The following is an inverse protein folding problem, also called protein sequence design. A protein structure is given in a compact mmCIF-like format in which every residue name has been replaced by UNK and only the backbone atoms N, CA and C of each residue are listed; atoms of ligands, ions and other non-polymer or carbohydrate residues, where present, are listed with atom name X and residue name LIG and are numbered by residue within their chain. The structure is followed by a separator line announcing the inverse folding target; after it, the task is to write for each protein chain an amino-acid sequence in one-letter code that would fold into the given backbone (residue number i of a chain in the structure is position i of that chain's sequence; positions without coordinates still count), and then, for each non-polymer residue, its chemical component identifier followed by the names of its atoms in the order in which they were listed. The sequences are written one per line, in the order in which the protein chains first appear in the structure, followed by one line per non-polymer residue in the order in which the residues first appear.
data_IF_688671656628
#
_entry.id   IF_688671656628
#
_cell.length_a   1.000
_cell.length_b   1.000
_cell.length_c   1.000
_cell.angle_alpha   90.00
_cell.angle_beta   90.00
_cell.angle_gamma   90.00
#
_symmetry.space_group_name_H-M   'P 1'
#
loop_
_entity.id
_entity.type
_entity.pdbx_description
1 polymer ?
#
# COMPACT_ATOMS: atom_id res chain seq x y z
N UNK A 1 17.52 -17.78 -21.39
CA UNK A 1 17.96 -17.59 -19.52
C UNK A 1 19.12 -16.48 -19.56
N UNK A 2 19.79 -15.94 -20.76
CA UNK A 2 20.79 -14.79 -21.40
C UNK A 2 19.90 -13.46 -20.64
N UNK A 3 19.22 -13.12 -20.94
CA UNK A 3 18.00 -12.06 -21.58
C UNK A 3 17.39 -11.94 -19.44
N UNK A 4 16.78 -12.99 -18.65
CA UNK A 4 16.47 -13.11 -17.29
C UNK A 4 17.44 -13.04 -16.46
N UNK A 5 19.10 -13.16 -16.71
CA UNK A 5 19.79 -12.85 -15.73
C UNK A 5 19.99 -11.13 -16.03
N UNK A 6 20.28 -10.54 -17.27
CA UNK A 6 20.37 -9.24 -17.25
C UNK A 6 19.28 -8.53 -16.64
N UNK A 7 18.11 -9.17 -16.81
CA UNK A 7 16.66 -8.69 -16.23
C UNK A 7 16.94 -8.54 -14.34
N UNK A 8 17.50 -9.23 -14.09
CA UNK A 8 17.47 -9.67 -12.52
C UNK A 8 18.41 -8.25 -12.24
N UNK A 9 19.82 -8.58 -12.93
CA UNK A 9 20.79 -7.13 -12.43
C UNK A 9 20.28 -5.75 -12.88
N UNK A 10 19.90 -5.67 -13.78
CA UNK A 10 19.13 -3.89 -13.88
C UNK A 10 18.24 -3.76 -12.56
N UNK A 11 17.52 -4.84 -12.23
CA UNK A 11 16.21 -4.78 -11.60
C UNK A 11 16.77 -4.02 -9.96
N UNK A 12 17.92 -5.40 -10.14
CA UNK A 12 18.46 -5.14 -8.72
C UNK A 12 19.45 -3.64 -8.19
N UNK A 13 20.30 -2.87 -9.80
CA UNK A 13 20.38 -1.70 -10.18
C UNK A 13 19.60 -0.67 -9.14
N UNK A 14 18.57 -0.34 -10.26
CA UNK A 14 17.31 0.04 -10.52
C UNK A 14 16.77 0.51 -8.75
N UNK A 15 16.84 -0.74 -7.99
CA UNK A 15 16.25 -0.50 -6.67
C UNK A 15 17.84 -0.29 -5.19
N UNK A 16 19.01 -0.18 -6.14
CA UNK A 16 19.90 0.22 -5.20
C UNK A 16 20.41 -0.59 -4.69
N UNK A 17 20.48 -1.98 -5.00
CA UNK A 17 20.89 -3.08 -4.19
C UNK A 17 22.68 -3.57 -4.46
N UNK A 18 23.35 -2.97 -5.40
CA UNK A 18 24.62 -2.65 -5.44
C UNK A 18 25.01 -1.69 -4.72
N UNK A 19 24.00 -0.82 -4.48
CA UNK A 19 24.97 0.14 -3.19
C UNK A 19 24.91 -0.01 -1.99
N UNK A 20 24.00 -0.89 -1.54
CA UNK A 20 23.54 -1.50 -0.42
C UNK A 20 23.77 -2.42 0.33
N UNK A 21 24.09 -3.27 -0.48
CA UNK A 21 24.45 -4.80 -0.31
C UNK A 21 25.63 -5.21 -1.56
N UNK A 22 26.83 -4.82 -1.66
CA UNK A 22 27.66 -5.17 -2.32
C UNK A 22 28.08 -5.97 -2.86
N UNK A 23 28.28 -7.01 -1.51
CA UNK A 23 29.01 -8.21 -0.99
C UNK A 23 27.91 -8.97 -2.18
N UNK A 24 26.34 -9.03 -1.81
CA UNK A 24 25.64 -9.44 -1.78
C UNK A 24 24.67 -9.55 -3.30
N UNK A 25 25.56 -8.61 -3.88
CA UNK A 25 24.88 -8.18 -5.50
C UNK A 25 26.34 -8.68 -6.07
N UNK A 26 27.54 -8.64 -6.10
CA UNK A 26 28.72 -9.25 -6.50
C UNK A 26 27.99 -10.89 -6.72
N UNK A 27 27.56 -11.88 -5.36
CA UNK A 27 27.56 -12.76 -5.93
C UNK A 27 26.16 -12.94 -6.88
N UNK A 28 25.12 -12.51 -6.70
CA UNK A 28 24.03 -12.37 -7.64
C UNK A 28 24.56 -12.19 -8.98
N UNK A 29 25.16 -11.24 -9.14
CA UNK A 29 25.57 -10.77 -10.50
C UNK A 29 26.64 -12.49 -11.12
N UNK A 30 26.95 -13.16 -10.27
CA UNK A 30 27.37 -14.27 -10.49
C UNK A 30 26.96 -15.89 -11.00
N UNK A 31 25.36 -15.26 -10.57
CA UNK A 31 24.49 -16.68 -10.56
C UNK A 31 24.13 -17.13 -12.09
N UNK A 32 24.54 -18.33 -12.48
CA UNK A 32 24.35 -19.17 -13.77
C UNK A 32 22.56 -18.77 -14.19
N UNK A 33 21.33 -19.18 -13.33
CA UNK A 33 20.22 -19.08 -13.65
C UNK A 33 19.62 -18.05 -13.30
N UNK A 34 18.16 -16.99 -13.38
CA UNK A 34 18.28 -16.09 -13.15
C UNK A 34 17.09 -16.22 -11.82
N UNK A 35 16.62 -17.23 -12.02
CA UNK A 35 15.47 -17.57 -10.47
C UNK A 35 16.71 -18.18 -9.65
N UNK A 36 17.70 -18.08 -9.22
CA UNK A 36 18.84 -18.61 -8.32
C UNK A 36 18.80 -17.14 -7.21
N UNK A 37 18.11 -16.10 -8.04
CA UNK A 37 18.68 -14.61 -7.32
C UNK A 37 17.58 -15.09 -5.65
N UNK A 38 16.96 -15.80 -6.21
CA UNK A 38 15.63 -16.30 -4.62
C UNK A 38 16.78 -16.99 -3.38
N UNK A 39 17.90 -17.85 -3.79
CA UNK A 39 18.60 -18.39 -2.71
C UNK A 39 19.28 -17.29 -2.01
N UNK A 40 19.75 -15.77 -2.18
CA UNK A 40 20.08 -14.48 -1.51
C UNK A 40 19.18 -13.70 -0.70
N UNK A 41 17.81 -14.57 -0.94
CA UNK A 41 16.75 -13.82 0.09
C UNK A 41 17.17 -13.84 1.13
N UNK A 42 17.23 -14.30 2.02
CA UNK A 42 17.77 -14.57 3.21
C UNK A 42 18.60 -14.05 3.58
N UNK A 43 20.17 -13.67 3.12
CA UNK A 43 21.18 -12.91 3.11
C UNK A 43 20.95 -11.48 3.30
N UNK A 44 20.09 -11.22 2.34
CA UNK A 44 19.38 -9.61 1.86
C UNK A 44 18.72 -9.62 3.08
N UNK A 45 17.81 -9.97 3.64
CA UNK A 45 17.07 -9.84 4.58
C UNK A 45 18.07 -9.22 6.53
N UNK A 46 19.25 -10.59 5.92
CA UNK A 46 19.99 -10.57 7.32
C UNK A 46 20.95 -9.00 7.53
N UNK A 47 21.25 -9.01 6.20
CA UNK A 47 22.43 -7.65 5.97
C UNK A 47 22.01 -6.56 5.81
N UNK A 48 20.14 -6.22 5.31
CA UNK A 48 19.31 -5.33 5.36
C UNK A 48 19.31 -5.18 7.59
N UNK A 49 18.90 -5.94 8.05
CA UNK A 49 18.28 -5.67 9.45
C UNK A 49 20.01 -4.94 9.88
N UNK A 50 20.76 -5.60 9.84
CA UNK A 50 22.07 -5.34 10.23
C UNK A 50 22.70 -4.20 9.96
N UNK A 51 22.56 -3.55 8.36
CA UNK A 51 22.56 -2.28 8.17
C UNK A 51 22.00 -1.08 8.94
N UNK A 52 20.63 -1.65 8.84
CA UNK A 52 19.51 -1.02 9.21
C UNK A 52 19.68 -0.48 10.75
N UNK A 53 20.39 -1.40 11.60
CA UNK A 53 20.81 -1.32 12.90
C UNK A 53 22.06 -0.63 13.04
N UNK A 54 22.83 0.35 12.65
CA UNK A 54 23.98 0.90 12.23
C UNK A 54 23.70 2.53 12.29
N UNK A 55 22.72 2.70 12.63
CA UNK A 55 21.91 4.14 12.86
C UNK A 55 22.62 5.31 11.90
N UNK A 56 23.14 6.04 12.52
CA UNK A 56 23.70 7.52 11.92
C UNK A 56 24.60 7.23 10.61
N UNK A 57 25.31 5.69 10.75
CA UNK A 57 26.55 5.71 9.98
C UNK A 57 26.15 5.79 8.25
N UNK A 58 27.40 6.17 7.36
CA UNK A 58 26.37 5.94 6.09
C UNK A 58 25.90 4.59 5.61
N UNK A 59 25.93 3.99 6.32
CA UNK A 59 25.15 2.55 5.84
C UNK A 59 24.09 2.73 6.04
N UNK A 60 23.95 3.22 7.50
CA UNK A 60 22.23 2.88 8.08
C UNK A 60 21.42 4.06 7.60
N UNK A 61 22.14 5.33 7.62
CA UNK A 61 21.48 6.04 6.10
C UNK A 61 20.71 6.45 5.33
N UNK A 62 21.51 5.07 4.68
CA UNK A 62 20.71 4.17 2.97
C UNK A 62 19.87 3.48 3.63
N UNK A 63 19.21 3.28 4.70
CA UNK A 63 18.23 2.07 5.06
C UNK A 63 16.85 2.79 4.58
N UNK A 64 16.45 4.35 5.06
CA UNK A 64 15.59 4.57 4.70
C UNK A 64 15.08 4.90 3.38
N UNK A 65 15.96 5.12 2.63
CA UNK A 65 15.42 5.28 0.80
C UNK A 65 16.01 3.80 0.27
N UNK A 66 16.17 2.99 0.87
CA UNK A 66 15.82 1.53 0.75
C UNK A 66 14.63 0.71 0.90
N UNK A 67 14.13 1.32 2.01
CA UNK A 67 12.98 0.72 2.60
C UNK A 67 11.75 1.70 1.75
N UNK A 68 12.06 2.66 1.20
CA UNK A 68 11.20 3.58 0.69
C UNK A 68 11.03 2.70 -0.86
N UNK A 69 12.20 2.49 -1.51
CA UNK A 69 12.00 1.85 -3.02
C UNK A 69 11.66 0.45 -2.80
N UNK A 70 11.41 -0.56 -1.34
CA UNK A 70 10.81 -1.31 -1.17
C UNK A 70 9.16 -1.07 -0.87
N UNK A 71 8.55 -0.02 -0.76
CA UNK A 71 7.59 0.01 -0.24
C UNK A 71 7.22 0.24 1.13
N UNK A 72 8.08 0.06 1.78
CA UNK A 72 7.77 0.13 3.59
C UNK A 72 8.07 1.17 4.32
N UNK A 73 8.64 2.49 3.76
CA UNK A 73 8.26 3.79 4.07
C UNK A 73 7.66 4.69 2.74
N UNK A 74 7.37 5.63 3.51
CA UNK A 74 6.30 6.41 2.22
C UNK A 74 7.87 7.70 2.20
N UNK A 75 7.61 7.96 0.97
CA UNK A 75 8.72 8.45 0.66
C UNK A 75 8.83 10.33 1.25
N UNK A 76 7.83 10.42 1.47
CA UNK A 76 7.55 11.73 2.00
C UNK A 76 7.76 12.00 3.72
N UNK A 77 6.97 11.20 3.86
CA UNK A 77 6.45 11.51 5.66
C UNK A 77 7.44 10.26 6.54
N UNK A 78 8.25 9.44 5.78
CA UNK A 78 9.15 8.34 6.26
C UNK A 78 8.15 7.48 7.00
N UNK A 79 6.68 7.53 7.15
CA UNK A 79 5.95 7.02 7.90
C UNK A 79 5.90 5.36 7.15
N UNK A 80 6.00 4.46 8.41
CA UNK A 80 6.02 2.78 8.02
C UNK A 80 4.41 2.48 7.63
N UNK A 81 4.33 2.20 6.26
CA UNK A 81 3.20 1.85 5.82
C UNK A 81 2.95 0.73 4.62
N UNK A 82 3.82 0.42 4.67
CA UNK A 82 4.43 -1.21 4.21
C UNK A 82 4.55 -2.37 5.17
N UNK A 83 4.44 -3.97 4.39
CA UNK A 83 5.38 -4.89 5.74
C UNK A 83 6.52 -4.88 5.82
N UNK A 84 7.13 -5.47 6.97
CA UNK A 84 8.51 -5.31 7.06
C UNK A 84 9.47 -5.76 6.59
N UNK A 85 10.62 -5.51 6.23
CA UNK A 85 11.57 -6.06 5.05
C UNK A 85 11.84 -7.19 5.06
N UNK A 86 11.35 -7.99 6.01
CA UNK A 86 11.45 -9.64 6.06
C UNK A 86 10.51 -9.84 5.30
N UNK A 87 9.29 -9.65 4.74
CA UNK A 87 8.26 -10.15 4.12
C UNK A 87 8.16 -9.09 2.49
N UNK A 88 8.66 -7.97 2.41
CA UNK A 88 8.80 -7.44 1.20
C UNK A 88 10.18 -7.78 0.60
N UNK A 89 11.11 -8.25 1.10
CA UNK A 89 12.34 -8.46 0.62
C UNK A 89 12.08 -9.59 -0.43
N UNK A 90 11.32 -10.59 0.11
CA UNK A 90 11.13 -11.78 -0.57
C UNK A 90 9.79 -11.36 -1.76
N UNK A 91 9.12 -11.10 -1.35
CA UNK A 91 8.27 -10.51 -2.15
C UNK A 91 8.44 -9.60 -3.54
N UNK A 92 9.44 -8.84 -3.42
CA UNK A 92 10.28 -7.78 -4.81
C UNK A 92 10.77 -8.97 -5.62
N UNK A 93 12.14 -9.71 -4.50
CA UNK A 93 12.72 -10.76 -5.40
C UNK A 93 11.84 -11.88 -6.25
N UNK A 94 10.48 -12.33 -5.96
CA UNK A 94 9.57 -12.77 -6.21
C UNK A 94 9.04 -12.13 -7.72
N UNK A 95 8.45 -11.11 -7.80
CA UNK A 95 8.23 -9.93 -8.74
C UNK A 95 9.63 -10.25 -9.86
N UNK A 96 10.53 -9.99 -9.12
CA UNK A 96 12.02 -9.72 -10.34
C UNK A 96 12.32 -10.53 -11.07
N UNK A 97 11.91 -11.92 -10.30
CA UNK A 97 11.98 -13.28 -11.01
C UNK A 97 11.22 -13.62 -11.95
N UNK A 98 9.90 -13.46 -11.75
CA UNK A 98 8.69 -13.37 -12.66
C UNK A 98 8.95 -12.28 -13.74
N UNK A 99 8.91 -11.14 -13.64
CA UNK A 99 9.63 -10.37 -14.49
C UNK A 99 10.88 -10.76 -15.75
N UNK A 100 11.87 -11.64 -14.83
CA UNK A 100 12.67 -12.00 -15.66
C UNK A 100 13.11 -13.15 -16.44
N UNK A 101 11.39 -14.08 -16.09
CA UNK A 101 10.92 -15.16 -16.87
C UNK A 101 10.37 -14.67 -17.94
N UNK A 102 9.03 -13.59 -17.44
CA UNK A 102 8.94 -12.71 -19.07
C UNK A 102 9.83 -12.32 -20.02
N UNK A 103 11.12 -12.21 -19.08
CA UNK A 103 12.16 -11.48 -20.44
C UNK A 103 12.47 -12.64 -20.75
N UNK A 104 13.03 -13.83 -20.25
CA UNK A 104 13.70 -14.72 -20.94
C UNK A 104 12.55 -16.04 -22.05
N UNK A 105 11.36 -15.06 -21.46
CA UNK A 105 10.31 -16.22 -22.63
C UNK A 105 9.92 -15.26 -23.98
N UNK A 106 10.70 -14.05 -23.66
CA UNK A 106 10.07 -13.29 -25.19
C UNK A 106 11.39 -12.82 -25.83
N UNK A 107 12.45 -13.38 -25.52
CA UNK A 107 13.72 -12.89 -26.03
C UNK A 107 14.30 -11.47 -25.86
N UNK A 108 13.31 -10.48 -24.78
CA UNK A 108 13.16 -9.23 -25.12
C UNK A 108 14.66 -8.54 -24.80
N UNK A 109 15.13 -7.46 -25.62
CA UNK A 109 16.15 -6.74 -25.50
C UNK A 109 15.90 -5.57 -23.72
N UNK A 110 14.41 -5.38 -24.08
CA UNK A 110 14.11 -4.29 -23.06
C UNK A 110 13.41 -5.35 -21.94
N UNK A 111 14.33 -6.04 -21.36
CA UNK A 111 13.92 -6.61 -19.93
C UNK A 111 13.71 -5.50 -19.09
N UNK A 112 14.10 -4.24 -18.80
CA UNK A 112 13.98 -3.38 -17.84
C UNK A 112 12.64 -2.66 -17.94
N UNK A 113 11.89 -2.68 -19.08
CA UNK A 113 10.73 -2.36 -19.52
C UNK A 113 9.68 -3.42 -18.88
N UNK A 114 9.76 -4.57 -18.96
CA UNK A 114 8.71 -5.67 -18.00
C UNK A 114 8.99 -5.70 -16.86
N UNK A 115 10.12 -5.22 -16.10
CA UNK A 115 10.34 -5.17 -14.65
C UNK A 115 9.75 -4.09 -14.21
N UNK A 116 10.16 -2.82 -15.15
CA UNK A 116 9.84 -1.51 -14.20
C UNK A 116 8.21 -1.80 -14.22
N UNK A 117 7.73 -2.00 -15.72
CA UNK A 117 6.27 -2.40 -15.58
C UNK A 117 5.62 -3.01 -14.36
N UNK A 118 6.55 -4.45 -13.76
CA UNK A 118 6.06 -5.03 -12.54
C UNK A 118 6.15 -4.34 -11.02
N UNK A 119 7.24 -3.68 -11.41
CA UNK A 119 7.60 -2.62 -9.87
C UNK A 119 6.76 -1.68 -9.81
N UNK A 120 6.34 -0.92 -10.67
CA UNK A 120 5.03 0.44 -11.14
C UNK A 120 4.04 -0.11 -11.30
N UNK A 121 3.06 -1.41 -11.23
CA UNK A 121 1.93 -2.37 -11.18
C UNK A 121 1.71 -2.38 -9.21
N UNK A 122 3.28 -2.91 -8.66
CA UNK A 122 2.68 -3.05 -7.41
C UNK A 122 2.76 -1.92 -6.83
N UNK A 123 3.74 -0.70 -7.08
CA UNK A 123 3.42 0.49 -6.32
C UNK A 123 2.19 1.01 -6.56
N UNK A 124 1.26 1.15 -7.61
CA UNK A 124 0.00 1.47 -7.99
C UNK A 124 -0.82 0.29 -6.99
N UNK A 125 -0.98 -0.67 -6.87
CA UNK A 125 -1.75 -1.28 -6.27
C UNK A 125 -1.83 -1.28 -4.85
N UNK A 126 -0.49 -0.70 -4.24
CA UNK A 126 -0.30 -0.92 -2.45
C UNK A 126 -0.82 0.77 -2.61
N UNK A 127 -0.58 1.80 -3.62
CA UNK A 127 -1.36 3.24 -3.76
C UNK A 127 -2.93 3.39 -3.78
N UNK A 128 -3.44 2.13 -4.82
CA UNK A 128 -5.05 1.80 -4.71
C UNK A 128 -5.39 1.22 -3.35
N UNK A 129 -5.14 0.24 -2.97
CA UNK A 129 -4.98 -0.81 -1.43
C UNK A 129 -5.29 0.02 -0.35
N UNK A 130 -4.51 1.68 -0.35
CA UNK A 130 -4.33 2.35 0.51
C UNK A 130 -5.51 3.54 0.65
N UNK A 131 -5.96 3.84 -1.16
CA UNK A 131 -7.02 4.56 -1.39
C UNK A 131 -8.43 3.84 -1.00
N UNK A 132 -8.61 2.73 -0.99
CA UNK A 132 -9.63 1.99 -0.55
C UNK A 132 -9.64 2.60 0.85
N UNK A 133 -8.93 1.85 1.32
CA UNK A 133 -8.63 2.11 2.67
C UNK A 133 -9.50 3.26 3.27
N UNK A 134 -8.82 4.49 3.10
CA UNK A 134 -9.07 5.60 3.56
C UNK A 134 -10.12 5.92 3.06
N UNK A 135 -11.14 5.68 1.97
CA UNK A 135 -12.01 6.20 1.37
C UNK A 135 -13.19 5.47 2.13
N UNK A 136 -12.94 4.29 2.52
CA UNK A 136 -14.05 3.77 3.39
C UNK A 136 -14.28 4.21 4.76
N UNK A 137 -12.93 4.61 4.62
CA UNK A 137 -13.36 5.50 6.61
C UNK A 137 -13.78 6.76 6.85
N UNK A 138 -13.74 7.57 5.37
CA UNK A 138 -14.81 8.95 5.13
C UNK A 138 -15.63 8.26 5.04
N UNK A 139 -16.38 7.43 3.69
CA UNK A 139 -17.76 7.12 3.30
C UNK A 139 -18.28 6.61 4.75
N UNK A 140 -17.73 5.94 5.60
CA UNK A 140 -18.90 5.37 6.78
C UNK A 140 -18.89 6.83 7.70
N UNK A 141 -17.86 7.53 8.07
CA UNK A 141 -18.35 9.00 8.50
C UNK A 141 -19.90 9.60 8.24
N UNK A 142 -19.57 9.65 6.36
CA UNK A 142 -20.67 10.23 6.29
C UNK A 142 -21.87 9.24 6.38
N UNK A 143 -21.93 7.99 6.17
CA UNK A 143 -23.21 7.46 6.14
C UNK A 143 -23.78 7.88 7.71
N UNK A 144 -23.03 7.79 9.03
CA UNK A 144 -23.03 8.01 10.04
C UNK A 144 -23.75 9.23 10.45
N UNK A 145 -23.41 10.21 9.53
CA UNK A 145 -24.16 11.48 9.56
C UNK A 145 -25.47 11.48 9.19
N UNK A 146 -25.92 11.08 8.50
CA UNK A 146 -27.18 10.63 7.22
C UNK A 146 -28.13 10.20 8.36
N UNK A 147 -27.66 9.28 8.85
CA UNK A 147 -28.62 7.97 9.75
C UNK A 147 -29.12 8.59 11.03
N UNK A 148 -28.11 9.51 11.36
CA UNK A 148 -28.45 10.84 12.62
C UNK A 148 -29.16 11.54 12.12
N UNK A 149 -29.39 12.57 11.13
CA UNK A 149 -29.88 13.30 10.83
C UNK A 149 -31.52 12.54 10.33
N UNK A 150 -31.36 11.79 9.75
CA UNK A 150 -33.16 10.77 9.47
C UNK A 150 -33.50 10.14 11.16
N UNK A 151 -32.62 10.37 11.93
CA UNK A 151 -33.38 10.06 12.97
C UNK A 151 -34.35 11.10 13.31
N UNK A 152 -33.50 12.39 13.61
CA UNK A 152 -34.09 13.58 13.89
C UNK A 152 -35.21 14.01 13.33
N UNK A 153 -35.39 13.65 12.16
CA UNK A 153 -36.26 14.05 10.95
C UNK A 153 -37.44 13.61 11.64
N UNK A 154 -37.25 12.07 11.77
CA UNK A 154 -38.58 10.81 11.86
C UNK A 154 -39.26 11.45 13.62
N UNK A 155 -38.33 11.77 14.63
CA UNK A 155 -38.57 12.09 15.60
C UNK A 155 -39.15 13.09 15.28
N UNK A 156 -38.79 14.12 14.80
CA UNK A 156 -39.34 15.86 14.68
C UNK A 156 -40.56 15.80 14.31
N UNK A 157 -40.82 15.12 13.36
CA UNK A 157 -42.23 14.65 12.45
C UNK A 157 -43.07 13.95 13.43
N UNK A 158 -43.09 13.23 14.65
CA UNK A 158 -44.23 12.61 14.86
C UNK A 158 -44.21 13.77 16.02
N UNK A 159 -43.29 14.62 16.87
CA UNK A 159 -43.20 15.56 17.82
C UNK A 159 -44.32 16.47 17.32
N UNK A 160 -44.22 16.91 15.77
CA UNK A 160 -44.41 18.20 14.97
C UNK A 160 -46.19 17.70 14.92
N UNK A 161 -46.35 16.27 14.34
CA UNK A 161 -48.02 16.00 14.54
C UNK A 161 -48.95 15.35 15.90
N UNK A 162 -47.73 15.08 16.76
CA UNK A 162 -49.10 15.46 17.83
C UNK A 162 -48.86 16.95 18.32
N UNK A 163 -48.20 17.55 18.45
CA UNK A 163 -48.51 19.04 18.71
C UNK A 163 -49.55 19.47 17.54
N UNK A 164 -50.00 19.17 16.72
CA UNK A 164 -50.83 19.74 15.60
C UNK A 164 -52.25 18.93 16.04
N UNK A 165 -52.12 17.52 16.68
CA UNK A 165 -53.32 17.05 16.79
C UNK A 165 -53.79 17.55 18.24
N UNK A 166 -52.88 17.96 19.23
CA UNK A 166 -53.35 18.58 20.15
C UNK A 166 -54.27 20.14 20.34
N UNK A 167 -53.43 20.65 19.23
CA UNK A 167 -54.51 22.19 19.01
C UNK A 167 -55.33 21.91 18.26
N UNK A 168 -56.06 20.50 17.52
CA UNK A 168 -57.38 20.79 16.74
C UNK A 168 -57.93 20.33 17.58
N UNK A 169 -57.57 19.50 18.79
CA UNK A 169 -58.80 19.16 19.65
C UNK A 169 -59.35 20.15 20.65
N UNK A 170 -58.03 20.22 21.29
CA UNK A 170 -58.47 22.17 22.01
C UNK A 170 -59.10 22.96 21.65
N UNK A 171 -59.31 23.00 20.07
CA UNK A 171 -60.63 23.69 19.13
C UNK A 171 -61.55 23.64 19.14
N UNK A 172 -62.18 21.79 19.18
CA UNK A 172 -63.51 21.29 19.93
C UNK A 172 -63.65 21.49 20.86
N UNK A 173 -63.17 21.77 21.57
CA UNK A 173 -63.31 21.81 22.93
C UNK A 173 -63.72 23.02 23.60
N UNK A 174 -63.18 23.97 23.22
CA UNK A 174 -63.73 25.46 22.57
C UNK A 174 -65.21 25.93 22.30
N UNK A 175 -65.07 25.16 21.13
CA UNK A 175 -66.57 25.23 20.12
C UNK A 175 -67.48 24.80 21.14
N UNK A 176 -67.53 23.88 21.88
CA UNK A 176 -68.09 22.61 22.64
C UNK A 176 -68.78 23.58 23.68
N UNK A 177 -67.95 24.69 24.20
CA UNK A 177 -68.38 25.10 25.58
C UNK A 177 -69.26 26.22 25.49
N UNK A 178 -68.82 26.84 23.98
CA UNK A 178 -69.80 28.16 23.32
C UNK A 178 -70.81 28.20 22.81
N UNK A 179 -71.56 26.97 23.09
CA UNK A 179 -72.82 26.64 22.61
C UNK A 179 -73.43 26.67 24.65
#
# INVERSE_FOLDING_TARGET
MKAGKIAVIESLEFIEVHKFFPGIFKNISNITHYADVKNFVGDIVKEHALNCALGTTNVGAKCSPFEVNLGILEAITFKKTGPPAKDAIPEIVGEIVEGAKGAAATASKNASETVTAAIKARETALIEGRFESSITSINASIIAIIVIVLIMVIIYLILRYRRKKKMKKKLQYIKLLKE
#
